data_IF_378699539957
#
_entry.id   IF_378699539957
#
_cell.length_a   1.000
_cell.length_b   1.000
_cell.length_c   1.000
_cell.angle_alpha   90.00
_cell.angle_beta   90.00
_cell.angle_gamma   90.00
#
_symmetry.space_group_name_H-M   'P 1'
#
loop_
_entity.id
_entity.type
_entity.pdbx_description
1 polymer ?
#
# COMPACT_ATOMS: atom_id res chain seq x y z
N UNK A 1 -50.49 6.24 47.25
CA UNK A 1 -50.36 7.87 46.22
C UNK A 1 -49.35 6.79 45.62
N UNK A 2 -49.68 5.66 44.71
CA UNK A 2 -48.07 4.77 43.88
C UNK A 2 -48.02 5.36 42.15
N UNK A 3 -47.42 6.61 41.88
CA UNK A 3 -46.61 6.91 40.78
C UNK A 3 -45.43 6.05 40.64
N UNK A 4 -45.12 5.40 40.83
CA UNK A 4 -44.21 4.34 40.90
C UNK A 4 -43.86 3.52 39.92
N UNK A 5 -44.60 2.64 39.21
CA UNK A 5 -44.86 1.62 38.13
C UNK A 5 -43.92 2.14 36.31
N UNK A 6 -44.50 3.59 36.27
CA UNK A 6 -44.44 3.79 34.86
C UNK A 6 -43.27 4.58 34.51
N UNK A 7 -42.73 5.09 35.72
CA UNK A 7 -41.14 5.76 35.75
C UNK A 7 -40.40 4.43 35.57
N UNK A 8 -40.09 3.75 36.60
CA UNK A 8 -39.52 2.23 36.28
C UNK A 8 -39.83 1.35 34.85
N UNK A 9 -40.79 2.04 34.01
CA UNK A 9 -40.45 1.02 32.89
C UNK A 9 -40.71 1.94 31.97
N UNK A 10 -40.38 3.12 32.07
CA UNK A 10 -39.96 4.10 30.84
C UNK A 10 -38.34 3.72 31.36
N UNK A 11 -37.87 3.96 32.17
CA UNK A 11 -35.88 3.61 32.62
C UNK A 11 -35.77 2.06 32.17
N UNK A 12 -36.73 1.04 32.39
CA UNK A 12 -35.89 -0.13 31.62
C UNK A 12 -36.16 -0.24 30.06
N UNK A 13 -36.92 0.37 29.60
CA UNK A 13 -37.23 1.05 27.65
C UNK A 13 -36.09 1.88 27.53
N UNK A 14 -35.23 2.70 28.07
CA UNK A 14 -34.17 3.49 27.87
C UNK A 14 -32.91 2.95 27.71
N UNK A 15 -32.90 1.53 29.15
CA UNK A 15 -31.57 1.13 29.36
C UNK A 15 -31.41 0.09 28.16
N UNK A 16 -32.95 -0.57 27.61
CA UNK A 16 -32.55 -1.89 26.69
C UNK A 16 -32.15 -0.90 25.82
N UNK A 17 -33.24 0.26 25.03
CA UNK A 17 -32.31 1.13 24.08
C UNK A 17 -30.85 1.36 24.04
N UNK A 18 -30.75 1.76 25.33
CA UNK A 18 -28.68 2.27 25.24
C UNK A 18 -28.26 0.92 25.20
N UNK A 19 -28.56 -0.62 25.24
CA UNK A 19 -27.96 -1.77 25.27
C UNK A 19 -27.74 -1.72 23.61
N UNK A 20 -29.37 -1.78 22.54
CA UNK A 20 -29.30 -1.86 21.19
C UNK A 20 -28.40 -1.16 20.78
N UNK A 21 -28.28 -0.43 20.66
CA UNK A 21 -27.23 1.03 20.43
C UNK A 21 -26.25 1.06 20.88
N UNK A 22 -25.73 0.37 22.16
CA UNK A 22 -24.27 -0.12 22.04
C UNK A 22 -23.87 -1.27 21.29
N UNK A 23 -24.60 -2.27 21.10
CA UNK A 23 -24.23 -3.36 20.63
C UNK A 23 -24.75 -3.50 19.17
N UNK A 24 -24.80 -2.30 18.22
CA UNK A 24 -24.95 -1.76 16.92
C UNK A 24 -23.63 -1.29 16.53
N UNK A 25 -23.01 -0.79 17.73
CA UNK A 25 -21.86 0.31 17.57
C UNK A 25 -20.84 -0.18 16.58
N UNK A 26 -20.36 0.07 15.63
CA UNK A 26 -19.08 -0.26 15.22
C UNK A 26 -17.84 -0.16 15.34
N UNK A 27 -17.46 -1.79 15.64
CA UNK A 27 -16.27 -2.05 16.08
C UNK A 27 -14.94 -1.33 15.60
N UNK A 28 -15.18 -0.70 14.20
CA UNK A 28 -14.04 -0.09 13.37
C UNK A 28 -12.76 0.31 14.07
N UNK A 29 -12.19 -0.71 14.13
CA UNK A 29 -11.19 -0.23 14.48
C UNK A 29 -10.41 0.60 13.62
N UNK A 30 -8.87 1.11 14.06
CA UNK A 30 -8.21 1.94 13.09
C UNK A 30 -7.54 1.02 11.59
N UNK A 31 -7.61 1.04 10.51
CA UNK A 31 -7.26 0.14 8.88
C UNK A 31 -6.14 1.11 9.39
N UNK A 32 -5.08 0.55 9.87
CA UNK A 32 -3.38 0.88 9.54
C UNK A 32 -3.14 -0.01 8.12
N UNK A 33 -3.02 1.19 6.96
CA UNK A 33 -2.38 0.49 6.03
C UNK A 33 -1.20 0.45 6.17
N UNK A 34 -0.48 -0.82 6.66
CA UNK A 34 0.77 -0.71 6.08
C UNK A 34 1.49 -0.06 5.28
N UNK A 35 2.62 0.51 5.02
CA UNK A 35 3.13 1.16 4.06
C UNK A 35 4.77 0.22 3.54
N UNK A 36 3.53 -0.85 2.58
CA UNK A 36 4.63 -1.89 2.14
C UNK A 36 5.58 -1.52 0.73
N UNK A 37 6.33 -1.17 1.52
CA UNK A 37 7.53 -0.67 0.13
C UNK A 37 8.10 -1.72 -0.47
N UNK A 38 7.87 -2.34 -1.58
CA UNK A 38 8.44 -3.09 -1.95
C UNK A 38 9.76 -3.36 -2.59
N UNK A 39 11.01 -4.15 -2.77
CA UNK A 39 11.93 -3.50 -3.39
C UNK A 39 12.31 -4.10 -5.22
N UNK A 40 11.77 -4.76 -5.40
CA UNK A 40 11.36 -5.40 -6.49
C UNK A 40 10.21 -5.91 -6.91
N UNK A 41 9.66 -6.28 -8.64
CA UNK A 41 8.68 -7.35 -8.62
C UNK A 41 9.40 -7.88 -9.76
N UNK A 42 8.64 -8.94 -9.70
CA UNK A 42 8.24 -10.28 -10.99
C UNK A 42 7.24 -11.10 -10.86
N UNK A 43 7.40 -11.32 -12.62
CA UNK A 43 6.35 -11.58 -13.24
C UNK A 43 5.81 -12.70 -12.66
N UNK A 44 7.37 -13.64 -12.65
CA UNK A 44 7.18 -15.40 -12.29
C UNK A 44 8.31 -15.39 -11.17
N UNK A 45 7.73 -16.03 -10.07
CA UNK A 45 9.17 -16.48 -9.38
C UNK A 45 8.98 -15.00 -8.01
N UNK A 46 10.39 -15.65 -7.52
CA UNK A 46 11.05 -14.47 -6.77
C UNK A 46 12.09 -13.71 -7.60
N UNK A 47 12.00 -12.25 -7.22
CA UNK A 47 12.94 -11.48 -7.37
C UNK A 47 14.41 -11.85 -7.80
N UNK A 48 15.52 -12.21 -8.20
CA UNK A 48 16.76 -12.35 -8.80
C UNK A 48 17.66 -11.78 -7.24
N UNK A 49 17.76 -10.39 -7.41
CA UNK A 49 18.56 -9.60 -6.18
C UNK A 49 17.71 -9.41 -5.22
N UNK A 50 18.46 -9.58 -3.85
CA UNK A 50 18.11 -8.87 -2.85
C UNK A 50 18.24 -7.58 -2.95
N UNK A 51 17.56 -6.66 -1.49
CA UNK A 51 17.00 -5.25 -1.66
C UNK A 51 18.11 -4.69 -1.68
N UNK A 52 19.39 -4.87 -0.96
CA UNK A 52 20.61 -4.40 -1.02
C UNK A 52 21.41 -4.38 -2.12
N UNK A 53 21.15 -5.20 -2.79
CA UNK A 53 22.31 -5.24 -4.49
C UNK A 53 22.72 -3.88 -4.92
N UNK A 54 23.86 -4.07 -4.93
CA UNK A 54 24.68 -2.67 -5.72
C UNK A 54 24.91 -2.52 -7.39
N UNK A 55 24.80 -3.69 -7.94
CA UNK A 55 25.05 -3.89 -9.30
C UNK A 55 24.61 -5.36 -9.94
N UNK A 56 23.83 -5.23 -11.13
CA UNK A 56 23.63 -6.66 -11.57
C UNK A 56 25.01 -7.09 -11.86
N UNK A 57 24.78 -8.82 -11.84
CA UNK A 57 26.14 -9.40 -12.30
C UNK A 57 26.75 -8.96 -14.04
N UNK A 58 25.95 -8.90 -14.89
CA UNK A 58 26.84 -8.65 -15.78
C UNK A 58 27.06 -7.10 -16.00
N UNK A 59 27.07 -6.72 -15.11
CA UNK A 59 27.92 -5.03 -14.78
C UNK A 59 28.84 -5.28 -14.21
N UNK A 60 30.05 -4.43 -15.02
CA UNK A 60 31.64 -4.32 -14.73
C UNK A 60 31.75 -3.35 -13.50
N UNK A 61 31.53 -3.35 -11.88
CA UNK A 61 31.63 -1.98 -11.53
C UNK A 61 32.37 -1.07 -11.53
N UNK A 62 33.51 -1.35 -12.17
CA UNK A 62 35.08 -1.20 -11.82
C UNK A 62 35.20 -0.56 -13.76
N UNK A 63 34.35 0.08 -14.27
CA UNK A 63 34.13 0.18 -15.62
C UNK A 63 34.94 1.73 -15.46
N UNK A 64 35.84 1.97 -16.35
CA UNK A 64 36.64 3.30 -16.72
C UNK A 64 35.88 4.28 -17.44
N UNK A 65 35.68 5.25 -16.69
CA UNK A 65 34.63 6.29 -17.20
C UNK A 65 35.43 7.37 -17.76
N UNK A 66 34.94 7.84 -19.34
CA UNK A 66 35.44 8.27 -20.48
C UNK A 66 35.40 7.45 -21.33
N UNK A 67 36.30 8.18 -22.74
CA UNK A 67 36.63 7.51 -23.73
C UNK A 67 35.13 8.30 -25.00
N UNK A 68 35.45 7.42 -26.31
CA UNK A 68 34.01 8.11 -27.38
C UNK A 68 33.79 6.50 -27.79
N UNK A 69 32.74 6.20 -27.36
CA UNK A 69 31.70 5.34 -27.94
C UNK A 69 31.24 5.49 -29.52
N UNK A 70 31.76 4.88 -30.18
CA UNK A 70 31.04 5.21 -31.72
C UNK A 70 30.18 4.41 -31.90
N UNK A 71 29.17 4.15 -32.24
CA UNK A 71 28.08 3.07 -33.14
C UNK A 71 27.27 3.57 -34.05
N UNK A 72 27.35 2.42 -35.32
CA UNK A 72 26.65 2.73 -36.40
C UNK A 72 25.63 1.96 -36.29
N UNK A 73 24.83 2.40 -37.45
CA UNK A 73 23.29 1.87 -37.58
C UNK A 73 22.45 1.87 -38.90
N UNK A 74 21.91 1.32 -39.16
CA UNK A 74 21.43 1.31 -40.80
C UNK A 74 20.19 2.16 -40.74
N UNK A 75 20.27 3.10 -41.55
CA UNK A 75 19.03 4.07 -41.94
C UNK A 75 19.03 5.70 -41.53
N UNK A 76 17.76 6.38 -41.27
CA UNK A 76 18.03 7.80 -41.06
C UNK A 76 17.36 8.30 -40.06
N UNK A 77 17.17 9.41 -39.64
CA UNK A 77 16.44 9.59 -38.97
C UNK A 77 16.08 11.36 -39.06
N UNK A 78 14.77 11.55 -38.80
CA UNK A 78 14.09 12.98 -39.27
C UNK A 78 13.49 13.56 -38.30
N UNK A 79 13.15 12.86 -36.91
CA UNK A 79 12.43 13.28 -35.62
C UNK A 79 13.13 12.85 -34.51
N UNK A 80 13.18 13.26 -33.91
CA UNK A 80 13.48 13.22 -32.25
C UNK A 80 12.66 13.06 -31.63
N UNK A 81 11.65 12.93 -32.06
CA UNK A 81 10.35 12.72 -30.66
C UNK A 81 9.86 11.27 -30.94
N UNK A 82 10.15 10.28 -29.78
CA UNK A 82 10.16 9.10 -30.21
C UNK A 82 8.76 8.59 -29.78
N UNK A 83 7.97 9.72 -29.35
CA UNK A 83 6.53 8.98 -28.95
C UNK A 83 6.07 9.59 -29.46
#
# INVERSE_FOLDING_TARGET
MEPVPLLMTLFRLALAAAFTLALTWPLAGPASAEDIHHHALSLVGKPKYPADFTHFDFVNPDAPKGGVARMADIGSFDSLNPV
#
